data_IF_462999282778
#
_entry.id   IF_462999282778
#
_cell.length_a   1.000
_cell.length_b   1.000
_cell.length_c   1.000
_cell.angle_alpha   90.00
_cell.angle_beta   90.00
_cell.angle_gamma   90.00
#
_symmetry.space_group_name_H-M   'P 1'
#
loop_
_entity.id
_entity.type
_entity.pdbx_description
1 polymer ?
#
# COMPACT_ATOMS: atom_id res chain seq x y z
N UNK A 1 -5.27 -16.23 8.70
CA UNK A 1 -4.14 -15.43 8.33
C UNK A 1 -3.68 -14.94 6.63
N UNK A 2 -5.11 -15.27 6.01
CA UNK A 2 -5.26 -14.94 4.66
C UNK A 2 -6.13 -13.53 4.37
N UNK A 3 -6.71 -13.23 5.60
CA UNK A 3 -7.71 -12.10 5.07
C UNK A 3 -7.07 -10.78 5.77
N UNK A 4 -5.61 -10.71 5.98
CA UNK A 4 -5.41 -9.89 6.50
C UNK A 4 -4.19 -8.82 5.22
N UNK A 5 -3.85 -9.86 5.02
CA UNK A 5 -2.66 -9.11 3.40
C UNK A 5 -3.61 -8.61 2.25
N UNK A 6 -5.08 -9.18 1.93
CA UNK A 6 -5.74 -8.60 0.55
C UNK A 6 -6.62 -7.77 0.92
N UNK A 7 -6.41 -6.85 2.17
CA UNK A 7 -7.42 -4.93 2.14
C UNK A 7 -6.15 -4.35 1.89
N UNK A 8 -5.41 -4.50 1.53
CA UNK A 8 -4.26 -2.63 1.21
C UNK A 8 -3.58 -3.00 0.10
N UNK A 9 -3.33 -3.60 -1.32
CA UNK A 9 -2.81 -3.65 -1.93
C UNK A 9 -2.60 -2.07 -2.73
N UNK A 10 -4.26 -1.72 -3.00
CA UNK A 10 -4.25 -0.24 -3.44
C UNK A 10 -3.40 0.64 -2.16
N UNK A 11 -3.12 0.57 -1.13
CA UNK A 11 -3.06 1.44 -0.38
C UNK A 11 -1.22 1.32 0.07
N UNK A 12 -0.46 0.12 -0.35
CA UNK A 12 0.92 0.09 -0.49
C UNK A 12 1.46 0.85 -1.56
N UNK A 13 0.58 1.42 -2.20
CA UNK A 13 1.17 2.14 -3.40
C UNK A 13 1.95 3.38 -3.26
N UNK A 14 1.53 4.28 -2.55
CA UNK A 14 1.84 5.27 -1.77
C UNK A 14 3.48 5.19 -1.01
N UNK A 15 2.89 3.77 -0.05
CA UNK A 15 3.91 3.74 0.87
C UNK A 15 5.38 3.10 0.13
N UNK A 16 5.85 3.12 -1.13
CA UNK A 16 6.82 2.71 -1.56
C UNK A 16 7.37 4.04 -1.74
N UNK A 17 7.02 4.82 -2.17
CA UNK A 17 7.77 6.44 -2.03
C UNK A 17 8.15 6.59 -0.51
N UNK A 18 8.01 6.49 0.28
CA UNK A 18 8.56 6.40 1.51
C UNK A 18 9.39 5.56 1.96
N UNK A 19 9.68 4.39 1.25
CA UNK A 19 10.19 3.06 2.11
C UNK A 19 11.68 3.54 1.50
N UNK A 20 12.59 3.09 2.71
CA UNK A 20 13.72 3.10 2.53
C UNK A 20 14.71 2.29 1.79
N UNK A 21 13.83 0.82 1.88
CA UNK A 21 14.23 -0.16 0.98
C UNK A 21 14.35 -0.19 -0.81
N UNK A 22 13.08 1.12 -1.37
CA UNK A 22 13.22 1.27 -2.46
C UNK A 22 14.27 2.21 -2.90
N UNK A 23 15.28 1.71 -3.77
CA UNK A 23 16.05 2.53 -4.13
C UNK A 23 15.78 3.66 -5.18
N UNK A 24 16.70 5.09 -5.19
CA UNK A 24 16.28 5.70 -5.74
C UNK A 24 15.74 5.74 -7.50
N UNK A 25 16.43 4.73 -8.13
CA UNK A 25 16.79 4.37 -9.36
C UNK A 25 14.80 3.93 -9.46
N UNK A 26 14.33 3.05 -8.80
CA UNK A 26 12.83 2.57 -8.87
C UNK A 26 12.20 3.93 -8.47
N UNK A 27 12.72 4.61 -7.31
CA UNK A 27 11.47 5.68 -7.16
C UNK A 27 11.60 6.93 -8.42
N UNK A 28 12.47 7.29 -9.33
CA UNK A 28 12.51 7.83 -10.23
C UNK A 28 11.25 7.16 -11.46
N UNK A 29 11.42 5.67 -11.51
CA UNK A 29 10.51 4.82 -12.36
C UNK A 29 9.33 5.52 -11.76
N UNK A 30 9.37 5.24 -10.91
CA UNK A 30 8.18 5.23 -10.16
C UNK A 30 6.77 6.70 -10.44
N UNK A 31 8.13 7.87 -10.53
CA UNK A 31 7.49 9.02 -10.99
C UNK A 31 7.19 9.09 -12.03
N UNK A 32 8.17 8.57 -12.96
CA UNK A 32 7.88 8.84 -14.05
C UNK A 32 6.28 7.97 -14.60
N UNK A 33 6.56 6.91 -14.08
CA UNK A 33 5.12 6.11 -13.96
C UNK A 33 3.77 6.88 -13.71
N UNK A 34 4.28 7.56 -12.69
CA UNK A 34 2.95 8.50 -11.90
C UNK A 34 2.20 9.55 -13.26
N UNK A 35 3.64 10.15 -13.63
CA UNK A 35 2.93 11.20 -14.49
C UNK A 35 2.41 10.52 -16.02
N UNK A 36 2.83 9.39 -16.51
CA UNK A 36 2.11 8.78 -17.55
C UNK A 36 0.58 8.39 -17.07
N UNK A 37 -0.53 9.11 -17.85
CA UNK A 37 -1.85 8.80 -17.98
C UNK A 37 -1.88 7.18 -18.18
N UNK A 38 -1.10 6.57 -18.89
CA UNK A 38 -1.58 5.04 -19.16
C UNK A 38 -2.14 4.08 -18.12
N UNK A 39 -2.51 3.58 -17.42
CA UNK A 39 -2.67 3.04 -16.23
C UNK A 39 -2.64 1.39 -17.07
N UNK A 40 -1.13 0.48 -17.12
CA UNK A 40 -0.97 -0.62 -17.77
C UNK A 40 -1.09 -1.57 -16.86
N UNK A 41 -2.14 -1.29 -16.14
CA UNK A 41 -3.17 -3.26 -15.50
C UNK A 41 -3.63 -2.51 -15.26
N UNK A 42 -4.69 -4.02 -15.83
CA UNK A 42 -6.14 -4.11 -15.40
C UNK A 42 -6.36 -4.55 -14.16
N UNK A 43 -5.33 -4.66 -13.39
CA UNK A 43 -5.03 -4.85 -11.83
C UNK A 43 -5.68 -3.53 -10.79
N UNK A 44 -5.86 -2.35 -11.87
CA UNK A 44 -5.91 -0.85 -10.99
C UNK A 44 -6.81 -0.44 -11.30
N UNK A 45 -8.13 -1.09 -12.39
CA UNK A 45 -9.36 -0.86 -12.43
C UNK A 45 -10.19 -0.69 -11.34
N UNK A 46 -10.31 -0.05 -10.51
CA UNK A 46 -11.47 0.13 -9.03
C UNK A 46 -11.35 -0.63 -7.98
N UNK A 47 -10.66 -1.41 -8.29
CA UNK A 47 -10.89 -2.78 -6.64
C UNK A 47 -9.92 -2.36 -6.27
N UNK A 48 -10.07 -1.75 -4.80
CA UNK A 48 -9.46 -1.79 -3.40
C UNK A 48 -8.31 -2.84 -3.11
N UNK A 49 -8.93 -4.18 -3.72
CA UNK A 49 -8.28 -5.47 -4.12
C UNK A 49 -7.23 -5.98 -4.89
N UNK A 50 -6.12 -6.04 -5.44
CA UNK A 50 -5.56 -6.56 -6.51
C UNK A 50 -6.08 -8.16 -6.19
N UNK A 51 -6.62 -8.65 -6.87
CA UNK A 51 -7.35 -10.19 -6.66
C UNK A 51 -6.03 -11.04 -7.65
N UNK A 52 -4.80 -11.41 -7.16
CA UNK A 52 -4.30 -11.78 -7.86
C UNK A 52 -4.57 -13.69 -7.88
N UNK A 53 -5.09 -13.75 -9.50
CA UNK A 53 -5.88 -15.18 -9.42
C UNK A 53 -4.07 -15.99 -9.71
N UNK A 54 -3.63 -17.41 -8.77
CA UNK A 54 -2.89 -18.25 -8.85
C UNK A 54 -2.23 -18.54 -10.33
N UNK A 55 -2.81 -17.93 -11.38
CA UNK A 55 -3.02 -18.13 -12.71
C UNK A 55 -1.81 -17.57 -13.21
N UNK A 56 -2.22 -16.49 -13.05
CA UNK A 56 -1.18 -15.01 -13.01
C UNK A 56 -0.32 -14.82 -12.37
N UNK A 57 0.80 -15.47 -11.44
CA UNK A 57 2.07 -15.46 -10.69
C UNK A 57 2.77 -15.59 -11.93
N UNK A 58 2.65 -15.67 -12.93
CA UNK A 58 4.07 -15.83 -13.98
C UNK A 58 3.96 -13.68 -14.29
N UNK A 59 2.45 -13.10 -14.81
CA UNK A 59 2.50 -12.23 -14.70
C UNK A 59 2.91 -11.31 -14.21
N UNK A 60 2.72 -11.55 -12.56
CA UNK A 60 3.32 -10.75 -11.53
C UNK A 60 4.98 -10.78 -11.39
N UNK A 61 5.87 -11.60 -11.75
CA UNK A 61 6.78 -12.29 -11.45
C UNK A 61 7.94 -11.22 -12.57
N UNK A 62 7.49 -10.71 -13.70
CA UNK A 62 7.91 -10.13 -14.59
C UNK A 62 7.79 -8.43 -14.29
N UNK A 63 7.23 -8.17 -13.23
CA UNK A 63 6.43 -6.06 -13.06
C UNK A 63 7.27 -6.15 -11.58
N UNK A 64 7.99 -5.01 -11.99
CA UNK A 64 8.48 -4.05 -10.61
C UNK A 64 7.64 -3.33 -10.06
N UNK A 65 7.97 -2.65 -9.02
CA UNK A 65 7.36 -1.97 -8.23
C UNK A 65 6.73 -0.84 -9.18
N UNK A 66 7.30 -0.32 -9.84
CA UNK A 66 6.54 0.87 -10.61
C UNK A 66 4.97 -0.05 -11.98
N UNK A 67 5.70 -0.84 -12.33
CA UNK A 67 4.46 -1.37 -13.17
C UNK A 67 2.83 -0.92 -12.54
N UNK A 68 3.38 -1.02 -11.07
CA UNK A 68 1.55 -0.58 -10.09
C UNK A 68 1.41 0.82 -9.82
N UNK A 69 2.41 1.56 -10.19
CA UNK A 69 1.54 2.86 -9.83
C UNK A 69 1.40 3.39 -10.77
N UNK A 70 0.10 4.13 -10.79
CA UNK A 70 -0.68 4.45 -11.53
C UNK A 70 -1.23 6.51 -11.17
N UNK A 71 -1.96 6.92 -12.19
CA UNK A 71 -2.76 7.77 -11.91
C UNK A 71 -3.96 7.73 -10.24
N UNK A 72 -3.78 6.05 -10.04
CA UNK A 72 -4.91 5.76 -8.77
C UNK A 72 -4.21 6.39 -7.68
N UNK A 73 -2.94 6.50 -7.81
CA UNK A 73 -1.41 6.58 -6.68
C UNK A 73 -1.52 8.11 -6.32
N UNK A 74 -2.03 8.92 -7.84
CA UNK A 74 -2.23 10.27 -7.08
C UNK A 74 -3.50 10.57 -6.39
N UNK A 75 -4.98 10.06 -6.85
CA UNK A 75 -6.03 10.32 -5.86
C UNK A 75 -5.38 9.59 -4.10
N UNK A 76 -4.79 8.73 -4.25
CA UNK A 76 -4.80 8.09 -2.85
C UNK A 76 -3.79 9.59 -2.22
N UNK A 77 -2.60 10.44 -2.60
CA UNK A 77 -1.99 11.08 -2.04
C UNK A 77 -2.91 12.74 -1.92
N UNK A 78 -4.17 12.76 -2.38
CA UNK A 78 -4.97 13.32 -2.48
C UNK A 78 -6.00 13.10 -0.76
N UNK A 79 -6.37 12.11 -1.19
CA UNK A 79 -7.18 11.25 -0.23
C UNK A 79 -6.61 11.46 1.29
N UNK A 80 -5.07 10.89 1.54
CA UNK A 80 -4.43 11.54 2.76
C UNK A 80 -3.78 12.70 3.24
N UNK A 81 -4.32 13.74 2.10
CA UNK A 81 -4.14 14.64 2.07
C UNK A 81 -2.19 15.12 2.49
N UNK A 82 -1.59 14.28 1.75
CA UNK A 82 -0.18 14.31 1.05
C UNK A 82 0.14 15.56 0.13
N UNK A 83 0.64 16.42 0.32
CA UNK A 83 1.49 17.72 -0.42
C UNK A 83 2.39 16.54 -1.62
N UNK A 84 1.66 16.64 -3.08
CA UNK A 84 2.74 16.19 -3.93
C UNK A 84 4.15 17.00 -5.05
N UNK A 85 4.20 18.10 -4.30
CA UNK A 85 4.96 19.35 -4.48
C UNK A 85 6.33 18.49 -4.52
N UNK A 86 6.68 17.71 -3.38
CA UNK A 86 8.08 16.96 -3.38
C UNK A 86 8.48 16.30 -4.84
N UNK A 87 7.51 15.43 -4.96
CA UNK A 87 7.50 14.65 -6.27
C UNK A 87 8.51 15.19 -7.68
N UNK A 88 8.47 16.59 -7.29
CA UNK A 88 9.25 17.57 -8.49
C UNK A 88 10.31 17.50 -8.58
N UNK A 89 10.28 17.36 -6.82
CA UNK A 89 12.16 17.51 -6.74
C UNK A 89 13.02 16.38 -6.42
N UNK A 90 14.47 16.55 -6.90
CA UNK A 90 15.41 15.26 -7.13
C UNK A 90 15.16 14.42 -5.76
N UNK A 91 14.63 13.05 -6.15
CA UNK A 91 14.91 11.67 -4.99
C UNK A 91 15.79 11.88 -3.61
N UNK A 92 16.68 12.23 -4.17
CA UNK A 92 17.77 12.85 -2.53
C UNK A 92 17.55 14.23 -2.00
N UNK A 93 16.46 14.99 -2.42
CA UNK A 93 16.50 16.12 -1.44
C UNK A 93 15.25 15.90 -0.50
N UNK A 94 14.67 14.64 -0.16
CA UNK A 94 13.29 14.57 0.13
C UNK A 94 13.68 14.39 1.02
N UNK A 95 14.21 13.81 1.55
CA UNK A 95 14.96 13.05 3.51
C UNK A 95 15.01 15.23 4.42
N UNK A 96 14.80 15.57 3.06
CA UNK A 96 15.03 17.66 3.85
C UNK A 96 14.33 18.26 3.42
N UNK A 97 12.64 17.80 2.49
CA UNK A 97 12.42 18.34 2.32
C UNK A 97 10.70 18.16 3.58
N UNK A 98 10.04 19.51 3.94
CA UNK A 98 8.84 19.30 4.87
C UNK A 98 7.79 18.70 4.81
N UNK A 99 7.38 18.93 3.22
CA UNK A 99 6.72 18.13 2.76
C UNK A 99 5.97 16.46 2.59
N UNK A 100 7.50 16.23 2.76
CA UNK A 100 7.70 14.76 2.62
C UNK A 100 8.03 14.68 4.02
N UNK A 101 8.35 15.40 5.15
CA UNK A 101 8.49 14.57 6.37
C UNK A 101 6.94 14.60 6.87
N UNK A 102 6.16 15.33 6.37
CA UNK A 102 5.04 15.64 7.29
C UNK A 102 3.91 14.43 6.39
N UNK A 103 3.75 13.93 4.90
CA UNK A 103 3.60 12.80 4.93
C UNK A 103 4.65 11.39 5.52
N UNK A 104 5.55 11.32 5.29
CA UNK A 104 6.11 10.39 6.22
C UNK A 104 5.35 10.15 7.75
N UNK A 105 5.41 10.97 8.45
CA UNK A 105 4.74 10.84 10.01
C UNK A 105 3.38 10.46 9.40
N UNK A 106 2.40 10.83 8.63
CA UNK A 106 0.83 10.44 8.25
C UNK A 106 0.31 8.88 8.25
N UNK A 107 1.54 8.66 7.26
CA UNK A 107 2.03 7.45 7.12
C UNK A 107 2.46 6.47 7.98
N UNK A 108 3.34 6.80 8.86
CA UNK A 108 3.39 6.27 10.23
C UNK A 108 2.61 5.78 11.05
N UNK A 109 1.63 6.52 11.14
CA UNK A 109 0.72 6.59 12.14
C UNK A 109 -0.50 6.12 11.53
N UNK A 110 -0.66 5.62 10.35
CA UNK A 110 -1.71 4.69 9.56
C UNK A 110 -1.24 2.88 9.73
N UNK A 111 -0.30 3.48 9.99
CA UNK A 111 0.61 1.77 10.06
C UNK A 111 0.16 1.34 11.52
N UNK A 112 0.47 2.28 12.13
CA UNK A 112 0.63 2.09 13.84
C UNK A 112 -1.37 1.86 13.81
N UNK A 113 -2.00 2.24 13.18
CA UNK A 113 -3.54 2.11 13.71
C UNK A 113 -3.90 0.61 12.59
N UNK A 114 -3.61 0.52 11.85
CA UNK A 114 -3.63 -1.03 10.97
C UNK A 114 -3.13 -1.84 12.06
N UNK A 115 -2.04 -1.83 12.69
CA UNK A 115 -1.50 -3.24 13.24
C UNK A 115 -2.19 -3.41 14.43
N UNK A 116 -3.00 -1.93 15.23
CA UNK A 116 -3.96 -2.35 16.39
C UNK A 116 -5.13 -2.83 16.30
N UNK A 117 -5.83 -2.48 14.74
CA UNK A 117 -6.65 -3.09 14.51
C UNK A 117 -6.43 -4.61 13.97
N UNK A 118 -5.64 -4.83 13.34
CA UNK A 118 -5.18 -6.18 13.28
C UNK A 118 -4.94 -7.27 14.17
N UNK A 119 -4.45 -6.83 15.23
CA UNK A 119 -4.60 -7.59 16.62
C UNK A 119 -5.81 -8.07 17.53
N UNK A 120 -6.74 -6.50 17.30
CA UNK A 120 -8.10 -6.49 17.98
C UNK A 120 -8.90 -7.00 16.85
N UNK A 121 -9.09 -7.60 15.41
CA UNK A 121 -9.52 -8.56 14.83
C UNK A 121 -8.97 -10.29 15.37
N UNK A 122 -7.49 -10.09 15.03
CA UNK A 122 -7.04 -11.51 16.04
C UNK A 122 -7.70 -11.65 17.32
N UNK A 123 -7.61 -11.03 17.88
CA UNK A 123 -8.20 -11.44 19.68
C UNK A 123 -9.33 -11.73 19.68
N UNK A 124 -10.36 -11.02 18.61
CA UNK A 124 -12.01 -11.82 18.48
C UNK A 124 -11.90 -12.67 18.10
N UNK A 125 -11.16 -13.42 16.87
CA UNK A 125 -11.41 -14.56 16.03
C UNK A 125 -10.80 -15.75 16.94
N UNK A 126 -9.87 -15.36 17.87
CA UNK A 126 -9.37 -16.38 18.73
C UNK A 126 -9.92 -16.41 20.18
N UNK A 127 -11.20 -14.88 20.36
CA UNK A 127 -11.87 -15.86 21.38
C UNK A 127 -13.09 -16.69 21.18
N UNK A 128 -13.97 -15.61 19.74
CA UNK A 128 -14.64 -16.82 19.50
C UNK A 128 -14.04 -17.90 19.12
N UNK A 129 -13.13 -18.77 18.62
CA UNK A 129 -12.99 -20.01 18.39
C UNK A 129 -12.78 -20.64 19.47
N UNK A 130 -12.52 -19.87 21.00
CA UNK A 130 -12.54 -20.57 21.66
C UNK A 130 -14.16 -20.90 22.94
N UNK A 131 -14.70 -20.42 22.30
CA UNK A 131 -16.37 -19.75 22.87
C UNK A 131 -17.02 -20.77 22.51
N UNK A 132 -16.84 -21.05 20.67
CA UNK A 132 -17.89 -22.21 20.35
C UNK A 132 -17.60 -23.32 20.47
N UNK A 133 -16.19 -23.69 20.59
CA UNK A 133 -15.78 -24.63 20.99
C UNK A 133 -16.70 -26.14 22.26
N UNK A 134 -16.72 -24.76 23.33
CA UNK A 134 -17.24 -25.23 24.67
C UNK A 134 -18.76 -25.68 24.49
N UNK A 135 -19.79 -24.97 23.77
CA UNK A 135 -21.25 -25.67 23.63
C UNK A 135 -21.24 -26.82 23.02
N UNK A 136 -20.26 -27.65 22.63
CA UNK A 136 -20.85 -29.05 21.67
C UNK A 136 -20.42 -29.96 22.83
N UNK A 137 -19.93 -29.92 24.37
CA UNK A 137 -20.01 -30.88 25.68
C UNK A 137 -20.98 -30.78 26.90
N UNK A 138 -22.27 -30.50 26.35
CA UNK A 138 -23.02 -31.02 27.48
C UNK A 138 -24.57 -31.68 26.31
#
# INVERSE_FOLDING_TARGET
MLWSLMVFIGKIMCICFFNDAVPLETKRKMIHALNNDECSSELSTNSQRVIISVKNINELLGKEIDDFICVNTKKLFKRFAINTIFLNEYSLKWANNEDYNKALLVLKYILVINDVAERGVTLIEYYNNKITKDESQN
#
